data_IF_948967344533
#
_entry.id   IF_948967344533
#
_cell.length_a   1.000
_cell.length_b   1.000
_cell.length_c   1.000
_cell.angle_alpha   90.00
_cell.angle_beta   90.00
_cell.angle_gamma   90.00
#
_symmetry.space_group_name_H-M   'P 1'
#
loop_
_entity.id
_entity.type
_entity.pdbx_description
1 polymer ?
#
# COMPACT_ATOMS: atom_id res chain seq x y z
N UNK A 1 0.75 -17.24 -22.31
CA UNK A 1 1.62 -18.31 -22.84
C UNK A 1 2.22 -19.48 -22.27
N UNK A 2 1.15 -20.40 -22.80
CA UNK A 2 1.08 -21.94 -21.63
C UNK A 2 0.43 -21.64 -20.27
N UNK A 3 -0.06 -23.01 -19.90
CA UNK A 3 -0.55 -23.87 -20.11
C UNK A 3 -1.22 -24.58 -19.24
N UNK A 4 -2.83 -25.29 -19.71
CA UNK A 4 -3.73 -26.60 -19.12
C UNK A 4 -3.54 -27.15 -17.66
N UNK A 5 -4.91 -26.77 -17.10
CA UNK A 5 -5.84 -28.00 -17.22
C UNK A 5 -5.57 -28.82 -16.62
N UNK A 6 -6.08 -29.21 -15.42
CA UNK A 6 -6.63 -30.67 -14.77
C UNK A 6 -7.31 -30.24 -13.86
N UNK A 7 -9.00 -30.21 -13.74
CA UNK A 7 -9.95 -30.52 -12.93
C UNK A 7 -10.86 -30.69 -13.55
N UNK A 8 -11.73 -31.48 -14.19
CA UNK A 8 -12.48 -32.06 -14.37
C UNK A 8 -12.91 -33.85 -14.42
N UNK A 9 -13.45 -34.51 -13.58
CA UNK A 9 -13.76 -35.51 -13.31
C UNK A 9 -14.92 -35.64 -12.46
N UNK A 10 -15.70 -36.65 -12.78
CA UNK A 10 -16.94 -36.65 -11.26
C UNK A 10 -18.41 -35.73 -12.40
N UNK A 11 -19.37 -36.77 -13.02
CA UNK A 11 -21.00 -36.29 -12.90
C UNK A 11 -21.17 -36.52 -14.67
N UNK A 12 -20.93 -37.03 -15.11
CA UNK A 12 -22.19 -37.30 -16.34
C UNK A 12 -22.34 -39.10 -16.77
N UNK A 13 -23.64 -39.53 -16.03
CA UNK A 13 -24.44 -40.57 -16.64
C UNK A 13 -25.12 -40.95 -15.73
N UNK A 14 -26.29 -40.53 -15.07
CA UNK A 14 -27.59 -41.17 -14.63
C UNK A 14 -28.65 -40.36 -15.57
N UNK A 15 -29.23 -41.15 -16.29
CA UNK A 15 -30.22 -40.91 -17.78
C UNK A 15 -30.65 -42.44 -18.14
N UNK A 16 -31.02 -42.66 -18.20
CA UNK A 16 -31.79 -43.66 -19.31
C UNK A 16 -33.01 -44.65 -18.17
N UNK A 17 -33.80 -44.54 -18.69
CA UNK A 17 -35.48 -45.40 -18.87
C UNK A 17 -35.39 -46.60 -17.43
N UNK A 18 -36.31 -46.52 -16.85
CA UNK A 18 -37.67 -46.17 -16.89
C UNK A 18 -38.31 -47.65 -17.52
N UNK A 19 -39.20 -48.41 -17.21
CA UNK A 19 -39.83 -49.56 -17.70
C UNK A 19 -39.62 -51.05 -17.21
N UNK A 20 -40.68 -51.94 -16.51
CA UNK A 20 -40.67 -53.21 -16.59
C UNK A 20 -40.03 -54.13 -15.25
N UNK A 21 -40.74 -54.01 -14.89
CA UNK A 21 -41.16 -55.24 -13.89
C UNK A 21 -42.12 -55.23 -12.59
N UNK A 22 -43.54 -55.03 -12.97
CA UNK A 22 -44.59 -55.35 -12.29
C UNK A 22 -45.28 -56.51 -12.84
N UNK A 23 -44.67 -57.50 -12.05
CA UNK A 23 -44.96 -59.12 -12.50
C UNK A 23 -45.53 -59.86 -11.10
N UNK A 24 -46.67 -60.02 -11.14
CA UNK A 24 -47.73 -60.95 -10.74
C UNK A 24 -46.86 -62.12 -10.19
N UNK A 25 -46.56 -62.62 -9.24
CA UNK A 25 -46.64 -64.06 -8.14
C UNK A 25 -47.16 -64.20 -7.00
N UNK A 26 -49.08 -64.22 -7.57
CA UNK A 26 -49.91 -65.45 -7.20
C UNK A 26 -49.08 -66.37 -7.43
N UNK A 27 -48.40 -66.72 -5.73
CA UNK A 27 -48.60 -68.09 -5.88
C UNK A 27 -49.68 -68.80 -5.07
N UNK A 28 -50.75 -68.90 -5.58
CA UNK A 28 -51.61 -69.68 -5.17
C UNK A 28 -51.03 -71.15 -5.39
N UNK A 29 -50.91 -71.85 -4.09
CA UNK A 29 -50.35 -73.14 -3.60
C UNK A 29 -51.87 -73.59 -2.95
N UNK A 30 -52.84 -74.14 -4.16
CA UNK A 30 -53.99 -74.60 -3.42
C UNK A 30 -53.42 -76.16 -3.53
N UNK A 31 -53.15 -76.42 -2.08
CA UNK A 31 -53.07 -77.63 -1.20
C UNK A 31 -54.64 -78.02 -0.53
N UNK A 32 -55.34 -78.45 -1.25
CA UNK A 32 -56.18 -79.03 -1.15
C UNK A 32 -55.89 -80.55 -0.84
N UNK A 33 -56.25 -81.28 0.18
CA UNK A 33 -55.75 -83.03 0.75
C UNK A 33 -57.26 -83.49 0.13
N UNK A 34 -56.65 -84.57 -1.03
CA UNK A 34 -57.88 -85.07 -1.35
C UNK A 34 -58.82 -85.57 -0.74
N UNK A 35 -60.00 -85.63 -0.07
CA UNK A 35 -60.71 -86.33 0.91
C UNK A 35 -61.27 -87.29 0.40
N UNK A 36 -60.95 -87.96 0.37
CA UNK A 36 -61.46 -89.74 -0.43
C UNK A 36 -62.70 -90.19 0.42
N UNK A 37 -63.30 -89.59 -0.36
CA UNK A 37 -65.05 -89.74 0.41
C UNK A 37 -65.44 -91.57 0.17
N UNK A 38 -63.99 -92.13 -0.28
CA UNK A 38 -64.40 -93.84 -0.62
C UNK A 38 -63.54 -94.90 0.05
N UNK A 39 -63.32 -94.09 1.29
CA UNK A 39 -62.81 -95.17 2.49
C UNK A 39 -63.44 -95.19 3.55
N UNK A 40 -64.56 -95.03 3.30
CA UNK A 40 -65.77 -95.35 4.86
C UNK A 40 -66.72 -96.34 4.39
N UNK A 41 -66.96 -96.76 3.10
CA UNK A 41 -68.00 -98.00 2.89
C UNK A 41 -67.09 -98.83 2.57
N UNK A 42 -66.06 -99.14 2.37
CA UNK A 42 -65.29 -100.45 2.76
C UNK A 42 -65.15 -101.27 4.21
N UNK A 43 -64.96 -100.54 4.81
CA UNK A 43 -64.67 -101.00 6.62
C UNK A 43 -65.85 -101.46 6.87
N UNK A 44 -67.51 -101.43 6.52
CA UNK A 44 -68.73 -101.95 6.96
C UNK A 44 -69.14 -103.01 6.13
N UNK A 45 -68.62 -103.17 4.86
CA UNK A 45 -68.78 -104.42 3.87
C UNK A 45 -68.04 -105.77 4.41
N UNK A 46 -66.60 -105.34 5.18
CA UNK A 46 -65.78 -106.55 5.73
C UNK A 46 -66.22 -106.82 7.22
N UNK A 47 -67.19 -106.17 8.12
CA UNK A 47 -68.01 -106.82 9.22
C UNK A 47 -69.09 -107.32 8.73
N UNK A 48 -69.51 -107.20 7.92
CA UNK A 48 -71.05 -108.17 7.29
C UNK A 48 -70.15 -109.36 6.85
N UNK A 49 -69.15 -110.21 6.78
CA UNK A 49 -68.35 -111.36 5.77
C UNK A 49 -68.19 -112.12 7.14
N UNK A 50 -67.71 -111.50 8.52
CA UNK A 50 -67.32 -112.53 9.52
C UNK A 50 -68.29 -113.08 10.53
N UNK A 51 -69.79 -113.03 10.73
CA UNK A 51 -70.63 -113.22 10.83
C UNK A 51 -71.31 -114.85 10.44
N UNK A 52 -70.53 -115.33 9.81
CA UNK A 52 -70.52 -116.96 9.95
C UNK A 52 -69.88 -118.02 9.59
N UNK A 53 -68.91 -118.29 10.58
CA UNK A 53 -68.64 -119.30 11.01
C UNK A 53 -67.30 -119.07 11.95
N UNK A 54 -67.79 -118.43 13.46
CA UNK A 54 -66.67 -118.34 14.29
C UNK A 54 -67.29 -118.30 15.80
N UNK A 55 -67.15 -118.53 16.79
CA UNK A 55 -67.63 -118.60 17.82
C UNK A 55 -67.76 -117.54 19.03
N UNK A 56 -68.86 -117.45 19.89
CA UNK A 56 -69.34 -116.43 20.30
C UNK A 56 -68.28 -115.98 21.64
N UNK A 57 -67.24 -116.14 22.13
CA UNK A 57 -66.42 -115.56 22.81
C UNK A 57 -65.11 -114.50 22.18
N UNK A 58 -65.00 -114.64 21.06
CA UNK A 58 -64.02 -113.73 20.09
C UNK A 58 -64.73 -112.09 19.61
N UNK A 59 -66.04 -112.29 19.31
CA UNK A 59 -66.73 -111.26 19.53
C UNK A 59 -66.40 -110.26 20.18
N UNK A 60 -66.62 -110.30 21.76
CA UNK A 60 -66.65 -109.27 22.91
C UNK A 60 -65.08 -108.68 22.93
N UNK A 61 -63.86 -109.31 22.71
CA UNK A 61 -63.19 -108.77 22.84
C UNK A 61 -62.53 -107.83 21.68
N UNK A 62 -62.97 -108.15 19.95
CA UNK A 62 -63.00 -107.62 19.28
C UNK A 62 -63.99 -105.61 19.14
N UNK A 63 -65.12 -106.33 19.75
CA UNK A 63 -65.71 -105.09 20.14
C UNK A 63 -65.24 -104.05 21.17
N UNK A 64 -64.85 -104.73 22.50
CA UNK A 64 -63.96 -103.72 23.27
C UNK A 64 -62.58 -103.15 22.52
N UNK A 65 -61.90 -103.72 21.57
CA UNK A 65 -60.99 -103.07 21.11
C UNK A 65 -61.52 -102.07 20.06
N UNK A 66 -62.75 -102.06 19.17
CA UNK A 66 -63.16 -101.47 18.66
C UNK A 66 -63.44 -100.30 19.52
N UNK A 67 -64.44 -100.05 20.41
CA UNK A 67 -64.40 -98.99 21.29
C UNK A 67 -63.41 -98.25 21.96
N UNK A 68 -62.80 -99.08 22.17
CA UNK A 68 -60.89 -98.61 22.54
C UNK A 68 -60.63 -97.59 21.85
N UNK A 69 -59.94 -98.05 20.37
CA UNK A 69 -59.71 -97.39 18.97
C UNK A 69 -60.64 -95.79 18.88
N UNK A 70 -62.24 -96.62 19.11
CA UNK A 70 -63.18 -95.14 18.83
C UNK A 70 -62.88 -93.98 19.65
N UNK A 71 -62.75 -94.48 21.62
CA UNK A 71 -62.34 -93.32 22.45
C UNK A 71 -61.08 -93.18 22.10
N UNK A 72 -59.94 -93.62 21.32
CA UNK A 72 -58.67 -93.06 21.53
C UNK A 72 -58.58 -92.17 20.27
N UNK A 73 -59.87 -92.15 19.23
CA UNK A 73 -59.28 -91.49 18.02
C UNK A 73 -60.50 -90.22 18.23
N UNK A 74 -61.01 -90.24 19.06
CA UNK A 74 -62.77 -89.25 20.02
C UNK A 74 -61.50 -88.42 21.00
N UNK A 75 -60.63 -88.67 21.78
CA UNK A 75 -59.40 -88.36 22.01
C UNK A 75 -58.47 -87.07 21.37
N UNK A 76 -58.12 -88.14 20.17
CA UNK A 76 -57.78 -87.52 19.12
C UNK A 76 -57.98 -86.32 18.20
N UNK A 77 -59.54 -86.51 18.17
CA UNK A 77 -60.22 -85.66 16.94
C UNK A 77 -60.01 -84.85 18.10
N UNK A 78 -60.52 -84.29 19.48
CA UNK A 78 -60.37 -83.12 20.23
C UNK A 78 -59.49 -82.74 20.19
N UNK A 79 -58.10 -83.39 20.23
CA UNK A 79 -57.04 -82.49 19.98
C UNK A 79 -56.34 -81.89 18.90
N UNK A 80 -57.04 -82.59 18.16
CA UNK A 80 -56.42 -81.59 16.92
C UNK A 80 -57.15 -80.73 16.55
N UNK A 81 -59.07 -80.64 17.01
CA UNK A 81 -59.47 -79.65 17.24
C UNK A 81 -59.01 -78.83 17.48
N UNK A 82 -58.46 -79.12 18.99
CA UNK A 82 -57.71 -77.86 20.08
C UNK A 82 -56.86 -77.34 19.56
N UNK A 83 -56.00 -78.12 19.21
CA UNK A 83 -54.25 -77.77 18.15
C UNK A 83 -54.78 -77.02 16.68
N UNK A 84 -55.80 -77.20 16.08
CA UNK A 84 -56.10 -76.64 14.87
C UNK A 84 -56.94 -74.99 15.89
N UNK A 85 -57.57 -74.97 16.40
CA UNK A 85 -58.13 -73.88 17.36
C UNK A 85 -56.74 -72.98 17.74
N UNK A 86 -56.24 -73.46 18.58
CA UNK A 86 -54.46 -73.21 18.53
C UNK A 86 -53.98 -72.30 17.64
N UNK A 87 -53.82 -72.85 16.41
CA UNK A 87 -53.13 -72.87 15.43
C UNK A 87 -53.67 -71.43 14.72
N UNK A 88 -55.02 -71.25 14.57
CA UNK A 88 -55.66 -70.63 14.34
C UNK A 88 -55.66 -69.34 14.88
N UNK A 89 -56.01 -68.97 16.18
CA UNK A 89 -55.69 -67.85 16.87
C UNK A 89 -54.11 -67.51 16.36
N UNK A 90 -53.15 -68.50 16.28
CA UNK A 90 -51.80 -67.59 16.24
C UNK A 90 -51.49 -67.31 15.05
N UNK A 91 -52.54 -67.96 14.45
CA UNK A 91 -51.98 -67.20 12.55
C UNK A 91 -53.02 -66.05 12.47
N UNK A 92 -53.55 -65.77 13.64
CA UNK A 92 -54.48 -64.43 12.71
C UNK A 92 -54.17 -63.20 14.17
N UNK A 93 -53.50 -63.93 14.80
CA UNK A 93 -52.79 -62.88 16.17
C UNK A 93 -51.17 -62.43 15.14
N UNK A 94 -50.61 -63.57 14.17
CA UNK A 94 -49.21 -62.65 13.36
C UNK A 94 -50.04 -62.43 12.30
N UNK A 95 -51.00 -62.20 12.20
CA UNK A 95 -51.52 -61.20 10.66
C UNK A 95 -52.04 -59.84 11.43
N UNK A 96 -52.23 -59.66 12.51
CA UNK A 96 -52.54 -58.19 13.13
C UNK A 96 -50.95 -58.20 13.64
N UNK A 97 -50.03 -58.92 14.54
CA UNK A 97 -49.04 -57.72 14.00
C UNK A 97 -48.06 -57.52 13.38
N UNK A 98 -48.35 -58.62 11.69
CA UNK A 98 -47.80 -57.71 10.48
C UNK A 98 -48.56 -56.91 9.67
N UNK A 99 -49.79 -56.56 10.07
CA UNK A 99 -50.47 -55.25 9.53
C UNK A 99 -50.13 -53.87 11.02
N UNK A 100 -49.99 -54.34 12.02
CA UNK A 100 -49.43 -53.64 12.83
C UNK A 100 -48.36 -52.83 12.56
N UNK A 101 -47.43 -53.66 12.37
CA UNK A 101 -45.40 -53.65 11.54
C UNK A 101 -45.98 -52.83 10.44
N UNK A 102 -46.99 -53.55 9.50
CA UNK A 102 -47.14 -52.40 8.07
C UNK A 102 -47.54 -51.03 8.12
N UNK A 103 -48.60 -50.80 9.22
CA UNK A 103 -48.70 -49.55 9.20
C UNK A 103 -48.14 -48.50 9.97
N UNK A 104 -46.86 -49.00 11.22
CA UNK A 104 -45.87 -48.63 11.27
C UNK A 104 -45.14 -48.16 10.36
N UNK A 105 -43.97 -49.23 9.70
CA UNK A 105 -43.36 -48.93 8.24
C UNK A 105 -43.65 -47.68 7.67
N UNK A 106 -45.28 -47.79 7.36
CA UNK A 106 -45.69 -46.99 6.59
C UNK A 106 -45.93 -45.48 7.06
N UNK A 107 -46.08 -45.30 8.55
CA UNK A 107 -46.19 -44.23 9.13
C UNK A 107 -44.49 -43.54 9.54
N UNK A 108 -43.49 -44.00 9.18
CA UNK A 108 -42.14 -44.22 9.44
C UNK A 108 -41.69 -43.79 8.31
N UNK A 109 -42.20 -44.63 7.05
CA UNK A 109 -41.60 -44.33 6.09
C UNK A 109 -42.33 -42.64 5.41
N UNK A 110 -43.44 -42.33 5.60
CA UNK A 110 -44.03 -41.12 4.83
C UNK A 110 -43.15 -40.07 6.04
N UNK A 111 -42.54 -40.05 7.52
CA UNK A 111 -42.34 -39.41 8.51
C UNK A 111 -40.73 -39.21 7.53
N UNK A 112 -40.42 -40.16 6.90
CA UNK A 112 -38.31 -40.13 6.31
C UNK A 112 -38.92 -39.80 5.54
N UNK A 113 -39.64 -39.37 4.39
CA UNK A 113 -39.86 -38.58 3.34
C UNK A 113 -40.18 -37.56 3.33
N UNK A 114 -40.76 -37.04 4.17
CA UNK A 114 -41.03 -35.51 4.66
C UNK A 114 -39.75 -34.78 5.34
N UNK A 115 -39.14 -35.75 6.14
CA UNK A 115 -37.44 -35.06 6.33
C UNK A 115 -36.63 -35.45 5.22
N UNK A 116 -36.48 -36.10 4.18
CA UNK A 116 -35.79 -35.85 3.10
C UNK A 116 -36.02 -34.68 1.81
N UNK A 117 -37.16 -34.90 1.89
CA UNK A 117 -37.85 -33.61 1.62
C UNK A 117 -37.52 -31.96 1.89
N UNK A 118 -37.44 -32.12 3.21
CA UNK A 118 -36.88 -30.71 4.16
C UNK A 118 -35.47 -30.80 3.78
N UNK A 119 -34.90 -31.22 3.99
CA UNK A 119 -33.22 -31.68 3.75
C UNK A 119 -32.62 -31.46 2.51
N UNK A 120 -33.58 -31.51 1.18
CA UNK A 120 -33.55 -31.47 0.08
C UNK A 120 -33.73 -30.01 -0.24
N UNK A 121 -34.93 -29.70 0.04
CA UNK A 121 -34.93 -27.81 0.18
C UNK A 121 -33.43 -27.37 0.94
N UNK A 122 -32.93 -27.75 2.11
CA UNK A 122 -32.28 -26.98 2.55
C UNK A 122 -30.66 -27.05 1.74
N UNK A 123 -30.73 -28.27 1.43
CA UNK A 123 -30.01 -28.50 0.40
C UNK A 123 -29.54 -27.39 -0.58
N UNK A 124 -30.59 -27.15 -1.54
CA UNK A 124 -30.57 -26.50 -2.71
C UNK A 124 -30.14 -25.23 -1.96
N UNK A 125 -31.32 -24.52 -1.21
CA UNK A 125 -30.60 -23.20 -0.88
C UNK A 125 -29.15 -22.74 -0.14
N UNK A 126 -28.52 -24.20 0.47
CA UNK A 126 -27.06 -24.18 0.77
C UNK A 126 -26.38 -24.04 -0.48
N UNK A 127 -26.66 -24.15 -1.94
CA UNK A 127 -26.02 -24.47 -3.09
C UNK A 127 -26.31 -23.21 -3.69
N UNK A 128 -27.54 -22.76 -3.41
CA UNK A 128 -27.38 -21.33 -4.14
C UNK A 128 -26.58 -20.25 -3.01
N UNK A 129 -26.71 -19.86 -1.52
CA UNK A 129 -26.09 -19.37 -0.55
C UNK A 129 -24.54 -19.51 -1.28
N UNK A 130 -23.85 -20.64 -1.60
CA UNK A 130 -22.57 -20.71 -1.79
C UNK A 130 -22.49 -20.04 -3.20
N UNK A 131 -23.41 -19.81 -4.33
CA UNK A 131 -22.71 -19.46 -5.95
C UNK A 131 -22.93 -18.27 -5.15
N UNK A 132 -23.93 -17.34 -4.53
CA UNK A 132 -23.86 -16.10 -4.17
C UNK A 132 -22.57 -15.69 -3.05
N UNK A 133 -21.94 -16.16 -2.28
CA UNK A 133 -20.80 -16.12 -1.90
C UNK A 133 -19.55 -16.34 -2.73
N UNK A 134 -19.50 -17.13 -3.62
CA UNK A 134 -18.47 -17.10 -4.27
C UNK A 134 -18.41 -16.26 -5.60
N UNK A 135 -19.58 -15.58 -5.80
CA UNK A 135 -19.66 -14.09 -6.74
C UNK A 135 -19.14 -12.92 -6.23
N UNK A 136 -19.68 -13.02 -4.92
CA UNK A 136 -19.22 -12.04 -3.85
C UNK A 136 -17.96 -11.79 -3.92
N UNK A 137 -17.33 -13.07 -3.17
CA UNK A 137 -15.66 -13.55 -3.26
C UNK A 137 -14.57 -13.05 -4.26
N UNK A 138 -15.35 -13.44 -5.41
CA UNK A 138 -14.83 -12.79 -7.03
C UNK A 138 -14.77 -11.58 -7.38
N UNK A 139 -15.72 -11.02 -6.96
CA UNK A 139 -16.16 -9.63 -6.87
C UNK A 139 -15.38 -8.63 -6.20
N UNK A 140 -14.95 -9.34 -4.61
CA UNK A 140 -14.16 -8.67 -3.68
C UNK A 140 -12.29 -8.61 -4.43
N UNK A 141 -12.38 -9.94 -4.84
CA UNK A 141 -11.40 -9.74 -4.83
C UNK A 141 -10.41 -9.10 -6.44
N UNK A 142 -11.57 -9.07 -7.21
CA UNK A 142 -11.18 -8.23 -8.49
C UNK A 142 -11.18 -6.67 -7.55
N UNK A 143 -11.90 -6.40 -7.32
CA UNK A 143 -11.93 -4.80 -6.18
C UNK A 143 -10.21 -5.02 -5.64
N UNK A 144 -9.97 -5.94 -4.83
CA UNK A 144 -8.34 -5.05 -4.89
C UNK A 144 -7.30 -5.71 -5.06
N UNK A 145 -7.23 -6.28 -6.24
CA UNK A 145 -6.55 -6.08 -7.34
C UNK A 145 -6.34 -5.05 -8.35
N UNK A 146 -7.81 -4.54 -8.21
CA UNK A 146 -7.35 -2.81 -8.85
C UNK A 146 -7.22 -1.87 -8.38
N UNK A 147 -7.65 -1.92 -6.91
CA UNK A 147 -6.98 -0.55 -5.96
C UNK A 147 -5.59 -1.02 -5.55
N UNK A 148 -4.88 -1.85 -5.33
CA UNK A 148 -3.28 -2.41 -5.94
C UNK A 148 -2.84 -1.92 -6.99
N UNK A 149 -3.43 -1.98 -8.02
CA UNK A 149 -2.99 -1.95 -9.55
C UNK A 149 -3.20 0.16 -9.25
N UNK A 150 -3.99 0.56 -9.10
CA UNK A 150 -4.03 2.21 -8.80
C UNK A 150 -2.93 2.62 -7.92
N UNK A 151 -2.79 1.82 -7.06
CA UNK A 151 -1.96 2.41 -5.75
C UNK A 151 -0.29 2.24 -6.24
N UNK A 152 -0.07 0.86 -6.84
CA UNK A 152 1.16 1.06 -7.85
C UNK A 152 1.67 1.75 -8.86
N UNK A 153 0.69 1.61 -9.29
CA UNK A 153 0.83 3.09 -10.51
C UNK A 153 1.00 4.68 -10.26
N UNK A 154 0.38 5.00 -8.83
CA UNK A 154 0.10 5.97 -8.08
C UNK A 154 1.55 6.47 -7.57
N UNK A 155 2.09 5.40 -6.86
CA UNK A 155 3.59 5.28 -6.41
C UNK A 155 4.69 5.08 -7.40
N UNK A 156 4.64 4.58 -8.47
CA UNK A 156 5.64 4.90 -9.53
C UNK A 156 5.41 5.95 -9.85
N UNK A 157 4.37 6.87 -10.17
CA UNK A 157 4.41 8.27 -10.96
C UNK A 157 5.17 9.25 -9.42
N UNK A 158 5.39 9.02 -8.57
CA UNK A 158 5.35 9.69 -7.37
C UNK A 158 6.96 9.68 -7.35
N UNK A 159 7.31 8.21 -7.67
CA UNK A 159 8.76 7.44 -7.52
C UNK A 159 9.61 8.58 -8.80
N UNK A 160 9.04 8.69 -9.93
CA UNK A 160 9.47 9.71 -11.10
C UNK A 160 9.33 10.89 -10.91
N UNK A 161 8.47 11.62 -10.43
CA UNK A 161 7.86 12.71 -9.63
C UNK A 161 9.71 13.09 -8.62
N UNK A 162 9.76 12.27 -7.87
CA UNK A 162 10.83 12.54 -6.60
C UNK A 162 12.32 12.44 -7.77
N UNK A 163 12.23 11.61 -8.51
CA UNK A 163 13.61 12.10 -9.54
C UNK A 163 13.66 12.87 -10.08
N UNK A 164 12.87 13.75 -10.62
CA UNK A 164 12.72 14.98 -11.20
C UNK A 164 12.87 15.93 -10.52
N UNK A 165 12.42 15.81 -9.43
CA UNK A 165 13.11 16.84 -8.27
C UNK A 165 14.29 16.68 -7.93
N UNK A 166 14.92 15.97 -7.45
CA UNK A 166 16.13 15.58 -7.34
C UNK A 166 17.53 15.87 -8.20
N UNK A 167 16.95 15.79 -9.54
CA UNK A 167 17.73 16.15 -10.78
C UNK A 167 17.65 18.20 -10.93
N UNK A 168 16.49 18.22 -10.92
CA UNK A 168 16.42 19.92 -10.65
C UNK A 168 17.12 20.56 -9.55
N UNK A 169 17.10 20.01 -8.42
CA UNK A 169 17.81 20.63 -7.18
C UNK A 169 19.31 20.33 -7.36
N UNK A 170 19.63 18.92 -8.03
CA UNK A 170 21.33 19.29 -8.20
C UNK A 170 21.54 20.06 -9.31
N UNK A 171 20.82 20.30 -10.28
CA UNK A 171 21.34 21.27 -11.17
C UNK A 171 21.08 22.67 -10.20
N UNK A 172 20.51 22.93 -9.43
CA UNK A 172 20.50 24.14 -9.06
C UNK A 172 21.20 24.81 -8.29
N UNK A 173 21.51 23.26 -7.24
CA UNK A 173 22.71 23.90 -6.33
C UNK A 173 24.35 24.20 -7.15
N UNK A 174 24.34 23.22 -8.45
CA UNK A 174 25.76 23.46 -9.27
C UNK A 174 25.63 24.85 -10.18
N UNK A 175 24.77 25.67 -10.18
CA UNK A 175 24.26 26.58 -10.64
C UNK A 175 24.15 27.80 -9.75
N UNK A 176 24.13 27.59 -8.55
CA UNK A 176 24.33 28.75 -7.51
C UNK A 176 25.90 28.85 -7.07
N UNK A 177 26.13 27.33 -6.68
CA UNK A 177 28.17 27.45 -6.81
C UNK A 177 28.87 27.97 -7.38
N UNK A 178 28.49 27.90 -9.11
CA UNK A 178 29.02 28.57 -10.08
C UNK A 178 28.98 29.95 -9.63
N UNK A 179 27.64 30.21 -10.03
CA UNK A 179 27.43 31.67 -9.43
C UNK A 179 27.73 32.00 -8.29
N UNK A 180 28.09 31.74 -7.10
CA UNK A 180 28.79 31.89 -6.13
C UNK A 180 30.64 32.40 -6.04
N UNK A 181 31.23 31.09 -7.10
CA UNK A 181 32.36 31.91 -7.19
C UNK A 181 32.34 32.58 -8.30
N UNK A 182 31.82 32.84 -9.55
CA UNK A 182 31.94 34.38 -10.29
C UNK A 182 31.82 35.54 -9.22
N UNK A 183 30.70 35.63 -8.74
CA UNK A 183 30.55 36.42 -7.77
C UNK A 183 31.91 37.14 -6.85
N UNK A 184 33.01 35.82 -6.42
CA UNK A 184 33.92 35.83 -5.64
C UNK A 184 34.78 36.55 -6.33
N UNK A 185 35.11 35.82 -7.64
CA UNK A 185 36.24 36.24 -8.89
C UNK A 185 35.58 37.99 -8.92
N UNK A 186 34.72 38.41 -9.65
CA UNK A 186 34.14 39.42 -9.44
C UNK A 186 34.55 40.18 -8.31
N UNK A 187 33.96 40.57 -7.30
CA UNK A 187 34.81 41.08 -5.74
C UNK A 187 35.97 41.13 -5.70
N UNK A 188 36.32 40.15 -6.20
CA UNK A 188 37.88 40.27 -6.00
C UNK A 188 38.51 41.33 -7.12
N UNK A 189 38.14 41.11 -8.45
CA UNK A 189 38.32 42.39 -9.09
C UNK A 189 38.30 43.38 -9.33
N UNK A 190 37.01 43.93 -8.82
CA UNK A 190 36.27 45.04 -8.58
C UNK A 190 37.21 45.70 -7.28
N UNK A 191 37.78 44.77 -5.89
CA UNK A 191 38.91 45.37 -5.05
C UNK A 191 40.12 45.25 -6.01
N UNK A 192 40.85 44.42 -6.43
CA UNK A 192 42.13 45.16 -7.04
C UNK A 192 41.85 46.69 -8.09
N UNK A 193 41.15 46.96 -8.79
CA UNK A 193 40.60 47.49 -9.53
C UNK A 193 40.28 48.85 -8.27
N UNK A 194 39.64 48.71 -7.29
CA UNK A 194 39.48 49.96 -6.49
C UNK A 194 41.04 50.43 -6.08
N UNK A 195 41.69 49.40 -5.65
CA UNK A 195 43.12 49.52 -5.06
C UNK A 195 44.01 50.08 -5.61
N UNK A 196 43.97 49.61 -7.20
CA UNK A 196 44.49 50.01 -8.38
C UNK A 196 44.73 51.71 -8.52
N UNK A 197 43.30 51.97 -8.34
CA UNK A 197 42.75 53.40 -8.43
C UNK A 197 42.76 54.42 -7.28
N UNK A 198 43.13 54.31 -6.37
CA UNK A 198 42.97 55.38 -4.97
C UNK A 198 44.29 55.61 -5.22
N UNK A 199 45.62 55.39 -5.81
CA UNK A 199 46.45 56.35 -5.84
C UNK A 199 45.90 57.82 -7.05
N UNK A 200 45.23 57.65 -7.86
CA UNK A 200 44.85 58.19 -8.59
C UNK A 200 43.82 59.38 -7.91
N UNK A 201 42.78 58.72 -7.13
CA UNK A 201 42.18 59.27 -6.73
C UNK A 201 43.07 60.67 -5.70
N UNK A 202 43.48 60.39 -5.14
CA UNK A 202 44.34 61.28 -4.26
C UNK A 202 45.53 61.80 -4.56
N UNK A 203 46.16 61.15 -6.14
CA UNK A 203 46.81 62.75 -7.20
C UNK A 203 45.58 63.78 -7.42
N UNK A 204 44.89 63.49 -7.15
CA UNK A 204 43.71 64.68 -7.51
C UNK A 204 43.68 65.54 -6.23
N UNK A 205 43.92 65.44 -5.50
CA UNK A 205 43.32 65.89 -3.75
C UNK A 205 44.79 66.71 -3.89
N UNK A 206 45.78 66.08 -4.24
CA UNK A 206 47.02 66.59 -4.00
C UNK A 206 47.33 68.01 -5.11
N UNK A 207 46.79 67.83 -5.87
CA UNK A 207 46.95 68.58 -7.41
C UNK A 207 45.62 69.95 -6.95
N UNK A 208 44.14 69.49 -6.46
CA UNK A 208 43.64 70.16 -5.84
C UNK A 208 43.92 71.12 -4.67
N UNK A 209 44.93 70.69 -3.74
CA UNK A 209 45.15 71.34 -2.71
C UNK A 209 46.73 72.05 -3.00
N UNK A 210 47.01 71.87 -4.02
CA UNK A 210 48.13 73.14 -4.57
C UNK A 210 47.25 73.96 -5.38
N UNK A 211 46.50 73.86 -6.06
CA UNK A 211 45.82 75.00 -6.43
C UNK A 211 45.01 76.30 -5.43
N UNK A 212 44.36 75.22 -4.32
CA UNK A 212 44.57 76.42 -3.41
C UNK A 212 45.15 77.12 -2.86
N UNK A 213 46.75 76.33 -2.62
CA UNK A 213 47.78 76.98 -2.04
C UNK A 213 48.56 78.17 -2.91
N UNK A 214 48.26 78.13 -4.25
CA UNK A 214 48.67 78.97 -5.26
C UNK A 214 48.62 80.48 -4.75
N UNK A 215 47.00 80.70 -4.61
CA UNK A 215 47.28 82.23 -3.99
C UNK A 215 47.31 82.80 -2.86
N UNK A 216 47.97 81.56 -1.66
CA UNK A 216 48.50 81.80 -0.89
C UNK A 216 49.58 82.21 -0.13
N UNK A 217 50.52 81.83 -1.61
CA UNK A 217 52.07 81.93 -1.66
C UNK A 217 52.36 82.79 -2.84
N UNK A 218 50.99 83.24 -3.41
CA UNK A 218 51.27 84.40 -4.49
C UNK A 218 52.32 84.27 -5.68
N UNK A 219 51.77 83.04 -6.07
CA UNK A 219 52.87 82.34 -7.42
C UNK A 219 51.18 82.23 -8.32
N UNK A 220 51.83 82.04 -9.30
CA UNK A 220 50.24 81.87 -10.38
C UNK A 220 50.66 80.64 -11.00
N UNK A 221 51.80 79.56 -10.78
CA UNK A 221 51.50 78.14 -10.95
C UNK A 221 52.29 77.48 -10.19
N UNK A 222 52.01 75.97 -9.82
CA UNK A 222 52.73 75.17 -9.33
C UNK A 222 53.79 75.30 -10.03
N UNK A 223 54.43 75.06 -10.96
CA UNK A 223 55.37 75.17 -12.25
C UNK A 223 56.37 76.34 -11.25
N UNK A 224 56.13 77.39 -11.50
CA UNK A 224 56.70 78.78 -11.16
C UNK A 224 56.95 78.52 -9.58
N UNK A 225 55.91 78.03 -8.88
CA UNK A 225 56.31 77.99 -7.39
C UNK A 225 57.84 77.21 -7.18
N UNK A 226 58.13 75.72 -8.08
CA UNK A 226 58.92 75.11 -8.00
C UNK A 226 60.02 75.33 -8.76
N UNK A 227 60.25 76.00 -9.90
CA UNK A 227 61.14 76.71 -10.48
C UNK A 227 62.48 77.27 -9.65
N UNK A 228 63.62 76.87 -9.84
CA UNK A 228 64.89 76.89 -8.97
C UNK A 228 64.69 76.62 -7.62
N UNK A 229 63.87 75.83 -6.79
CA UNK A 229 63.79 75.57 -5.55
C UNK A 229 64.04 73.64 -5.05
N UNK A 230 64.90 73.41 -4.47
CA UNK A 230 64.75 71.95 -4.04
C UNK A 230 63.98 71.75 -3.63
N UNK A 231 63.19 70.69 -2.94
CA UNK A 231 61.99 70.05 -2.30
C UNK A 231 61.75 70.81 -0.91
N UNK A 232 63.07 70.89 -0.38
CA UNK A 232 63.43 71.53 1.09
C UNK A 232 63.23 72.84 1.63
N UNK A 233 63.64 73.79 0.29
CA UNK A 233 63.48 75.16 0.08
C UNK A 233 62.50 75.40 -0.18
N UNK A 234 61.21 74.57 -1.10
CA UNK A 234 60.14 74.82 -1.53
C UNK A 234 59.07 74.62 0.07
N UNK A 235 59.52 73.48 0.67
CA UNK A 235 58.43 73.41 1.94
C UNK A 235 58.87 74.41 2.99
N UNK A 236 60.06 74.72 3.53
CA UNK A 236 60.32 76.47 3.58
C UNK A 236 59.91 77.33 2.99
N UNK A 237 59.71 77.67 2.28
CA UNK A 237 58.61 78.40 1.33
C UNK A 237 57.19 78.66 1.75
N UNK A 238 56.51 77.21 1.27
CA UNK A 238 55.28 77.21 1.25
C UNK A 238 54.90 77.42 3.16
N UNK A 239 55.96 76.83 4.00
CA UNK A 239 55.10 77.13 5.57
C UNK A 239 55.61 78.54 5.64
N UNK A 240 56.55 79.21 5.29
CA UNK A 240 56.36 80.54 5.54
C UNK A 240 55.41 81.24 4.96
N UNK A 241 55.14 81.29 3.63
CA UNK A 241 54.09 81.66 3.77
C UNK A 241 52.42 81.70 4.13
N UNK A 242 52.22 80.05 4.25
CA UNK A 242 50.81 80.09 5.11
C UNK A 242 51.15 80.65 6.10
N UNK A 243 52.38 80.63 7.15
CA UNK A 243 52.25 81.07 8.61
C UNK A 243 52.05 82.74 8.56
N UNK A 244 52.28 83.63 7.15
CA UNK A 244 52.00 84.78 6.77
C UNK A 244 50.76 84.90 6.23
N UNK A 245 49.57 84.13 5.82
CA UNK A 245 48.75 83.99 5.72
C UNK A 245 47.83 83.92 6.70
N UNK A 246 48.15 83.75 8.13
CA UNK A 246 47.32 83.36 9.01
C UNK A 246 47.11 81.74 9.32
N UNK A 247 47.28 80.76 8.14
CA UNK A 247 46.55 79.58 8.13
C UNK A 247 48.38 78.89 8.89
N UNK A 248 47.67 77.98 9.50
CA UNK A 248 48.41 77.07 10.29
C UNK A 248 48.06 75.66 9.67
N UNK A 249 49.55 75.11 8.98
CA UNK A 249 49.56 74.44 7.65
C UNK A 249 50.30 73.41 8.42
N UNK A 250 49.59 72.02 9.17
CA UNK A 250 50.85 70.80 9.51
C UNK A 250 52.15 70.62 8.86
N UNK A 251 53.00 70.52 9.56
CA UNK A 251 54.26 69.98 8.59
C UNK A 251 54.54 69.08 7.60
N UNK A 252 53.68 68.02 8.13
CA UNK A 252 53.98 66.48 7.57
C UNK A 252 52.36 66.76 6.28
N UNK A 253 51.72 68.44 6.26
CA UNK A 253 51.20 67.97 4.93
C UNK A 253 51.73 69.16 3.97
N UNK A 254 52.62 70.23 4.69
CA UNK A 254 53.61 70.50 3.58
C UNK A 254 54.28 69.58 2.82
N UNK A 255 55.01 68.58 3.98
CA UNK A 255 56.04 67.60 2.95
C UNK A 255 55.48 66.77 2.39
N UNK A 256 54.17 66.35 2.07
CA UNK A 256 53.03 65.57 1.59
C UNK A 256 53.07 66.42 -0.06
N UNK A 257 52.58 68.12 -0.22
CA UNK A 257 52.43 68.61 -1.09
C UNK A 257 53.82 68.92 -1.64
N UNK A 258 54.52 69.63 -1.11
CA UNK A 258 56.27 70.11 -1.82
C UNK A 258 57.02 68.96 -2.29
N UNK A 259 57.04 67.75 -1.43
CA UNK A 259 57.71 66.52 -1.87
C UNK A 259 57.81 65.55 -2.91
N UNK A 260 58.56 64.97 -3.81
CA UNK A 260 58.33 64.02 -4.24
C UNK A 260 57.76 62.91 -3.52
N UNK A 261 56.48 62.74 -3.50
CA UNK A 261 55.87 61.60 -2.87
C UNK A 261 55.46 60.05 -4.02
N UNK A 262 54.90 59.07 -3.24
CA UNK A 262 54.58 58.10 -3.71
C UNK A 262 53.37 57.53 -4.49
N UNK A 263 52.76 58.29 -4.00
CA UNK A 263 51.13 59.50 -4.55
C UNK A 263 51.49 60.01 -5.94
N UNK A 264 52.45 60.59 -6.03
CA UNK A 264 52.82 61.31 -7.20
C UNK A 264 53.25 60.17 -8.06
N UNK A 265 54.24 59.63 -7.63
CA UNK A 265 54.82 58.94 -8.35
C UNK A 265 53.72 57.19 -9.02
N UNK A 266 52.97 56.90 -8.70
CA UNK A 266 51.79 55.73 -8.74
C UNK A 266 50.69 56.89 -9.90
N UNK A 267 50.52 58.20 -9.16
CA UNK A 267 49.36 59.26 -9.71
C UNK A 267 49.64 59.04 -11.54
N UNK A 268 48.66 59.16 -12.16
CA UNK A 268 48.75 59.39 -13.81
C UNK A 268 48.33 60.74 -14.09
N UNK A 269 49.27 61.45 -14.52
CA UNK A 269 48.57 62.94 -14.57
C UNK A 269 47.42 63.20 -15.19
N UNK A 270 46.96 61.94 -15.81
CA UNK A 270 45.35 62.45 -16.60
C UNK A 270 44.56 62.45 -15.63
N UNK A 271 44.76 61.99 -14.70
CA UNK A 271 43.58 61.68 -13.74
C UNK A 271 42.62 62.61 -13.18
N UNK A 272 41.99 63.32 -14.21
CA UNK A 272 41.82 64.81 -13.82
C UNK A 272 39.96 64.75 -13.58
N UNK A 273 39.45 63.52 -13.79
CA UNK A 273 38.14 63.53 -13.55
C UNK A 273 37.59 63.07 -12.14
N UNK A 274 38.66 62.51 -10.80
CA UNK A 274 38.06 61.74 -9.58
C UNK A 274 36.67 63.15 -9.15
N UNK A 275 35.65 62.08 -8.40
CA UNK A 275 35.15 62.81 -7.97
C UNK A 275 35.22 63.45 -6.11
N UNK A 276 34.47 64.02 -5.73
CA UNK A 276 34.88 64.50 -4.08
C UNK A 276 34.58 63.13 -3.11
N UNK A 277 33.75 62.31 -3.97
CA UNK A 277 33.15 61.03 -2.91
C UNK A 277 34.73 60.14 -2.90
N UNK A 278 34.98 59.90 -4.65
CA UNK A 278 35.69 58.85 -4.63
C UNK A 278 37.43 59.22 -4.05
N UNK A 279 37.60 61.12 -3.58
CA UNK A 279 38.53 61.18 -3.16
C UNK A 279 38.59 60.74 -1.75
N UNK A 280 37.33 60.93 -1.24
CA UNK A 280 37.12 60.65 0.44
C UNK A 280 37.24 59.40 0.38
N UNK A 281 36.79 58.25 -0.24
CA UNK A 281 36.41 57.05 -0.01
C UNK A 281 38.26 56.45 -0.18
N UNK A 282 39.00 56.84 -1.24
CA UNK A 282 40.19 56.94 -1.16
C UNK A 282 41.26 57.17 -0.20
N UNK A 283 40.95 58.18 1.10
CA UNK A 283 41.65 58.88 2.06
C UNK A 283 41.11 57.71 2.92
N UNK A 284 39.86 57.23 3.35
CA UNK A 284 39.66 56.30 4.16
C UNK A 284 39.98 55.57 4.60
N UNK A 285 40.86 54.55 3.23
CA UNK A 285 41.28 53.35 2.77
C UNK A 285 42.83 53.79 2.82
N UNK A 286 43.22 54.27 3.02
CA UNK A 286 44.65 54.80 3.42
C UNK A 286 45.26 53.94 4.50
N UNK A 287 46.19 53.90 4.90
CA UNK A 287 47.22 53.35 6.63
C UNK A 287 46.79 54.83 7.40
N UNK A 288 46.44 54.46 8.43
CA UNK A 288 46.12 55.41 9.39
C UNK A 288 47.60 56.11 9.98
N UNK A 289 48.54 56.18 9.39
CA UNK A 289 49.94 57.17 9.46
C UNK A 289 49.64 57.95 8.50
N UNK A 290 49.20 57.73 7.45
CA UNK A 290 49.19 58.44 6.12
C UNK A 290 47.64 59.37 6.33
N UNK A 291 46.49 58.74 6.52
CA UNK A 291 45.08 59.51 6.60
C UNK A 291 44.77 60.54 7.62
N UNK A 292 45.73 60.66 8.62
CA UNK A 292 45.06 62.54 9.37
C UNK A 292 45.73 63.71 8.20
N UNK A 293 47.15 63.72 7.39
CA UNK A 293 47.31 64.84 6.55
C UNK A 293 46.52 64.64 5.53
N UNK A 294 45.93 63.35 4.85
CA UNK A 294 45.22 63.59 3.48
C UNK A 294 43.55 63.94 3.71
N UNK A 295 42.95 63.84 5.01
CA UNK A 295 41.85 64.03 5.90
C UNK A 295 42.56 65.64 5.92
N UNK A 296 43.07 66.15 6.31
CA UNK A 296 43.58 67.54 6.66
C UNK A 296 43.46 68.20 5.15
N UNK A 297 44.69 67.85 4.12
CA UNK A 297 44.32 68.44 3.05
C UNK A 297 42.92 68.21 2.49
N UNK A 298 42.22 67.58 2.22
CA UNK A 298 40.87 67.51 1.86
C UNK A 298 39.81 68.44 2.35
N UNK A 299 40.39 68.62 3.59
CA UNK A 299 39.26 69.90 4.71
C UNK A 299 39.56 71.24 3.15
N UNK A 300 41.04 71.27 3.66
CA UNK A 300 41.67 72.17 2.71
C UNK A 300 41.24 72.71 1.39
N UNK A 301 41.14 71.82 0.71
CA UNK A 301 40.73 71.79 -0.73
C UNK A 301 39.45 71.92 -0.60
N UNK A 302 38.42 71.18 0.02
CA UNK A 302 37.12 71.72 0.18
C UNK A 302 36.30 72.09 0.98
N UNK A 303 36.26 72.18 1.92
CA UNK A 303 36.20 72.93 2.96
C UNK A 303 35.19 72.69 4.35
N UNK A 304 34.95 71.20 4.18
CA UNK A 304 34.58 70.39 4.92
C UNK A 304 35.17 69.04 5.32
N UNK A 305 35.23 67.94 6.12
CA UNK A 305 35.81 67.46 6.69
C UNK A 305 35.16 66.33 5.49
N UNK A 306 35.81 65.12 5.78
CA UNK A 306 35.76 64.06 4.94
C UNK A 306 34.48 63.28 6.07
N UNK A 307 33.70 62.69 5.63
CA UNK A 307 32.51 62.13 6.24
C UNK A 307 32.63 61.01 5.57
N UNK A 308 32.07 59.83 7.00
CA UNK A 308 31.97 58.41 6.56
C UNK A 308 30.57 57.51 6.08
N UNK A 309 29.82 58.35 5.76
CA UNK A 309 28.13 58.37 5.80
C UNK A 309 28.14 58.21 4.51
N UNK A 310 27.95 56.73 4.27
CA UNK A 310 27.67 55.83 3.20
C UNK A 310 26.75 54.40 3.40
#
# INVERSE_FOLDING_TARGET
MMGLSIQKDINKKFELSGDDCVDCMTWRCQYSPPVDEHTNVAMVEELLILYRDDAPSKVGAKATSIMQTNADLKEKVAQYTLNFGALQARLDEEKKQRDEERKQREKDMKGLKAEVAVLQTKVSEAATDRKELAARSAKLEAAVVRDRDEYDAKLIDKEVKIEKLEGAVASLEAEQARSQQERAHDVDAIRLLTIALSPLYLRVLLDNARDRTLPLIQEPSWAEAVEGRTPEQLRQYVSTRFRSSGIAIPQDCVHLLCGWNRVRDRGNIAAHSATEEEIQDAILREPEADQPKLEWLFTFSFGHPPSREL
#
